data_IF_229878881531
#
_entry.id   IF_229878881531
#
_cell.length_a   1.000
_cell.length_b   1.000
_cell.length_c   1.000
_cell.angle_alpha   90.00
_cell.angle_beta   90.00
_cell.angle_gamma   90.00
#
_symmetry.space_group_name_H-M   'P 1'
#
loop_
_entity.id
_entity.type
_entity.pdbx_description
1 polymer ?
#
# COMPACT_ATOMS: atom_id res chain seq x y z
N UNK A 1 3.95 -12.40 15.06
CA UNK A 1 4.94 -12.06 15.81
C UNK A 1 6.12 -12.60 15.75
N UNK A 2 7.21 -11.89 14.89
CA UNK A 2 8.59 -12.76 14.60
C UNK A 2 8.91 -13.65 15.26
N UNK A 3 9.80 -14.57 14.61
CA UNK A 3 10.30 -15.82 16.00
C UNK A 3 11.22 -15.79 17.04
N UNK A 4 12.14 -14.53 16.52
CA UNK A 4 12.93 -13.65 17.40
C UNK A 4 12.48 -13.18 18.62
N UNK A 5 11.46 -12.55 18.12
CA UNK A 5 10.39 -11.71 19.27
C UNK A 5 9.96 -13.12 20.45
N UNK A 6 9.30 -13.91 19.46
CA UNK A 6 8.64 -15.08 20.09
C UNK A 6 9.55 -15.77 21.14
N UNK A 7 11.08 -16.15 20.99
CA UNK A 7 12.05 -16.94 21.46
C UNK A 7 12.63 -15.61 22.65
N UNK A 8 12.49 -14.11 22.33
CA UNK A 8 12.76 -13.22 23.40
C UNK A 8 11.68 -13.23 24.58
N UNK A 9 10.64 -13.11 23.90
CA UNK A 9 9.27 -13.28 24.85
C UNK A 9 9.15 -14.58 25.61
N UNK A 10 9.52 -15.46 25.29
CA UNK A 10 9.07 -16.36 26.25
C UNK A 10 10.29 -16.70 27.24
N UNK A 11 11.62 -15.98 27.07
CA UNK A 11 12.57 -15.59 28.40
C UNK A 11 12.25 -14.94 29.30
N UNK A 12 11.17 -13.88 29.34
CA UNK A 12 10.94 -12.59 29.83
C UNK A 12 9.91 -13.17 31.21
N UNK A 13 9.85 -12.60 32.03
CA UNK A 13 8.90 -12.96 33.27
C UNK A 13 7.74 -12.27 32.70
N UNK A 14 6.65 -12.99 33.70
CA UNK A 14 5.48 -12.63 33.59
C UNK A 14 5.07 -11.48 34.02
N UNK A 15 5.91 -10.61 34.59
CA UNK A 15 5.49 -9.35 35.08
C UNK A 15 6.44 -8.47 33.81
N UNK A 16 7.44 -8.46 33.11
CA UNK A 16 7.84 -7.94 32.12
C UNK A 16 7.21 -8.35 30.60
N UNK A 17 6.51 -9.09 30.46
CA UNK A 17 5.57 -9.44 29.36
C UNK A 17 4.42 -8.76 29.38
N UNK A 18 4.01 -8.04 30.67
CA UNK A 18 2.67 -7.33 30.38
C UNK A 18 3.22 -5.94 30.08
N UNK A 19 4.09 -5.83 30.53
CA UNK A 19 4.67 -4.31 30.68
C UNK A 19 5.16 -3.95 29.06
N UNK A 20 6.04 -4.84 28.19
CA UNK A 20 5.99 -5.31 26.92
C UNK A 20 5.03 -5.01 26.24
N UNK A 21 3.61 -6.17 26.77
CA UNK A 21 2.05 -6.01 25.89
C UNK A 21 1.57 -4.50 26.04
N UNK A 22 1.84 -4.12 26.80
CA UNK A 22 1.15 -2.47 27.13
C UNK A 22 1.86 -1.84 26.34
N UNK A 23 3.47 -1.29 26.13
CA UNK A 23 4.28 -0.67 25.18
C UNK A 23 3.85 -0.60 23.68
N UNK A 24 3.84 -2.25 23.64
CA UNK A 24 3.29 -2.39 22.04
C UNK A 24 2.14 -2.38 21.38
N UNK A 25 0.94 -2.33 22.76
CA UNK A 25 -0.05 -2.45 22.45
C UNK A 25 -0.54 -0.32 22.30
N UNK A 26 1.08 0.62 22.86
CA UNK A 26 0.81 2.14 22.69
C UNK A 26 1.62 2.60 21.35
N UNK A 27 2.79 1.73 21.40
CA UNK A 27 3.15 1.52 19.97
C UNK A 27 2.47 1.75 18.65
N UNK A 28 2.22 0.18 18.74
CA UNK A 28 1.20 0.00 17.57
C UNK A 28 0.00 1.35 17.32
N UNK A 29 -0.72 1.66 18.23
CA UNK A 29 -1.60 2.89 18.72
C UNK A 29 -1.07 4.32 17.80
N UNK A 30 0.16 4.41 18.04
CA UNK A 30 1.35 5.26 17.84
C UNK A 30 1.59 5.48 16.03
N UNK A 31 2.22 4.09 15.72
CA UNK A 31 1.97 3.70 14.46
C UNK A 31 0.90 4.03 14.05
N UNK A 32 -0.21 3.65 13.91
CA UNK A 32 -1.93 3.90 13.21
C UNK A 32 -1.90 5.20 13.18
N UNK A 33 -1.91 5.94 14.35
CA UNK A 33 -1.63 7.64 13.97
C UNK A 33 -1.15 8.27 13.55
N UNK A 34 0.13 7.39 13.40
CA UNK A 34 1.10 8.56 12.11
C UNK A 34 0.80 7.86 10.85
N UNK A 35 0.34 6.56 10.56
CA UNK A 35 -0.25 6.15 9.35
C UNK A 35 -1.50 7.33 9.17
N UNK A 36 -2.17 7.89 9.84
CA UNK A 36 -3.04 8.27 9.44
C UNK A 36 -2.56 9.60 9.34
N UNK A 37 -1.97 10.45 9.88
CA UNK A 37 -1.43 11.78 9.89
C UNK A 37 -0.39 12.01 8.75
N UNK A 38 0.45 10.87 8.32
CA UNK A 38 1.41 11.05 7.11
C UNK A 38 0.90 10.48 5.69
N UNK A 39 1.09 11.46 5.04
CA UNK A 39 1.05 11.19 3.69
C UNK A 39 2.01 10.66 2.88
N UNK A 40 3.03 10.69 4.09
CA UNK A 40 4.08 9.40 3.51
C UNK A 40 4.16 8.04 4.49
N UNK A 41 3.82 7.64 4.20
CA UNK A 41 4.14 5.84 4.77
C UNK A 41 5.85 5.62 4.91
N UNK A 42 6.40 5.89 6.12
CA UNK A 42 7.64 5.54 6.45
C UNK A 42 8.17 4.03 6.09
N UNK A 43 9.04 3.86 4.83
CA UNK A 43 9.25 2.87 4.46
C UNK A 43 9.89 1.76 5.67
N UNK A 44 9.86 2.16 6.78
CA UNK A 44 10.06 0.98 7.87
C UNK A 44 8.87 0.66 8.77
N UNK A 45 7.64 1.30 8.71
CA UNK A 45 6.56 0.94 9.04
C UNK A 45 6.13 0.01 8.52
N UNK A 46 6.96 -0.34 6.76
CA UNK A 46 6.30 -1.11 5.50
C UNK A 46 7.13 -2.34 6.14
N UNK A 47 8.35 -1.87 5.90
CA UNK A 47 9.22 -2.78 6.65
C UNK A 47 8.41 -4.15 7.81
N UNK A 48 8.30 -3.43 8.89
CA UNK A 48 7.87 -3.94 10.22
C UNK A 48 6.23 -4.74 9.86
N UNK A 49 5.58 -4.26 9.31
CA UNK A 49 3.96 -3.79 9.19
C UNK A 49 3.62 -4.48 7.30
N UNK A 50 4.56 -4.67 6.77
CA UNK A 50 4.28 -5.10 5.39
C UNK A 50 3.44 -6.48 5.40
N UNK A 51 3.96 -7.70 5.70
CA UNK A 51 3.18 -8.59 5.87
C UNK A 51 1.47 -9.07 6.49
N UNK A 52 1.12 -7.99 7.08
CA UNK A 52 -0.37 -7.36 7.63
C UNK A 52 -0.87 -6.69 7.12
N UNK A 53 -0.36 -5.85 5.91
CA UNK A 53 -0.75 -4.91 5.11
C UNK A 53 -1.85 -5.81 4.23
N UNK A 54 -2.78 -5.77 3.80
CA UNK A 54 -4.08 -6.30 3.33
C UNK A 54 -4.84 -4.99 2.03
N UNK A 55 -4.76 -3.85 3.09
CA UNK A 55 -5.29 -2.79 2.05
C UNK A 55 -3.96 -1.44 2.40
N UNK A 56 -4.03 -1.04 1.06
CA UNK A 56 -3.13 0.10 0.33
C UNK A 56 -4.42 1.06 -0.07
N UNK A 57 -4.26 2.31 0.40
CA UNK A 57 -4.64 3.96 0.01
C UNK A 57 -3.95 4.89 0.08
N UNK A 58 -3.88 5.32 -1.49
CA UNK A 58 -3.04 6.75 -1.48
C UNK A 58 -4.04 7.83 -2.19
N UNK A 59 -3.78 8.82 -1.79
CA UNK A 59 -4.76 10.37 -1.90
C UNK A 59 -5.29 10.29 -1.27
N UNK A 60 -6.48 11.42 -1.90
CA UNK A 60 -7.87 11.81 -1.45
C UNK A 60 -8.83 11.50 -2.21
N UNK A 61 -9.49 10.51 -1.44
CA UNK A 61 -11.49 10.42 -2.02
C UNK A 61 -12.32 11.81 -2.06
N UNK A 62 -11.95 12.46 -3.18
CA UNK A 62 -12.72 13.89 -3.78
C UNK A 62 -14.03 13.78 -4.33
N UNK A 63 -14.99 12.72 -3.78
CA UNK A 63 -16.18 12.56 -4.05
C UNK A 63 -17.09 14.19 -4.92
N UNK A 64 -16.41 15.06 -4.51
CA UNK A 64 -17.13 16.58 -4.29
C UNK A 64 -16.44 17.84 -4.72
N UNK A 65 -15.14 17.62 -5.46
CA UNK A 65 -14.67 19.30 -5.32
C UNK A 65 -14.27 19.39 -6.54
N UNK A 66 -14.59 20.20 -7.43
CA UNK A 66 -15.03 20.92 -8.89
C UNK A 66 -13.48 21.93 -8.27
N UNK A 67 -12.63 21.51 -9.43
CA UNK A 67 -10.89 22.07 -9.25
C UNK A 67 -9.64 20.77 -8.87
N UNK A 68 -9.70 19.66 -9.87
CA UNK A 68 -8.41 19.04 -9.83
C UNK A 68 -7.44 19.55 -10.18
N UNK A 69 -6.33 19.67 -8.97
CA UNK A 69 -5.19 19.87 -8.99
C UNK A 69 -4.61 18.68 -8.27
N UNK A 70 -3.65 17.93 -9.02
CA UNK A 70 -3.22 16.41 -7.85
C UNK A 70 -2.25 17.05 -7.25
N UNK A 71 -2.40 17.76 -6.25
CA UNK A 71 -1.23 18.03 -5.77
C UNK A 71 -0.05 16.91 -5.11
N UNK A 72 -0.47 15.39 -5.11
CA UNK A 72 0.23 14.42 -4.69
C UNK A 72 0.21 13.37 -5.77
N UNK A 73 2.01 13.49 -6.28
CA UNK A 73 2.27 12.41 -6.88
C UNK A 73 2.80 10.73 -5.91
N UNK A 74 2.18 9.87 -6.64
CA UNK A 74 2.47 8.90 -6.00
C UNK A 74 3.70 8.33 -6.39
N UNK A 75 4.76 8.60 -5.37
CA UNK A 75 5.95 7.88 -5.56
C UNK A 75 6.13 6.25 -5.79
N UNK A 76 6.60 5.97 -7.21
CA UNK A 76 7.02 4.58 -7.26
C UNK A 76 7.66 3.77 -6.36
N UNK A 77 8.66 4.44 -5.69
CA UNK A 77 9.44 4.22 -4.63
C UNK A 77 8.44 3.22 -3.66
N UNK A 78 7.44 4.16 -3.17
CA UNK A 78 6.67 3.40 -2.37
C UNK A 78 5.89 2.38 -2.44
N UNK A 79 5.35 2.13 -3.72
CA UNK A 79 5.01 1.19 -4.34
C UNK A 79 5.44 -0.17 -4.37
N UNK A 80 6.73 -0.17 -4.81
CA UNK A 80 7.70 -1.04 -5.15
C UNK A 80 8.50 -1.49 -4.02
N UNK A 81 7.95 -0.54 -2.67
CA UNK A 81 8.22 -1.88 -1.31
C UNK A 81 7.26 -2.25 -0.82
N UNK A 82 5.68 -1.37 -1.04
CA UNK A 82 4.42 -2.20 -0.55
C UNK A 82 4.58 -3.42 -1.41
N UNK A 83 5.17 -3.67 -2.60
CA UNK A 83 4.80 -4.81 -3.12
C UNK A 83 5.52 -6.07 -3.03
N UNK A 84 7.09 -5.76 -2.26
CA UNK A 84 7.87 -6.63 -1.67
C UNK A 84 7.77 -6.97 -0.47
N UNK A 85 6.96 -6.18 0.55
CA UNK A 85 6.39 -6.07 1.87
C UNK A 85 5.62 -6.83 2.08
N UNK A 86 4.54 -6.90 1.20
CA UNK A 86 2.75 -7.25 1.12
C UNK A 86 2.25 -8.13 0.54
N UNK A 87 2.79 -9.34 0.36
CA UNK A 87 2.35 -10.22 -0.46
C UNK A 87 1.12 -10.49 0.09
N UNK A 88 0.14 -10.42 0.81
CA UNK A 88 -0.76 -10.47 1.24
C UNK A 88 -1.53 -9.44 1.20
N UNK A 89 -1.40 -8.32 0.78
CA UNK A 89 -2.16 -7.19 -0.13
C UNK A 89 -3.17 -8.10 -1.19
N UNK A 90 -4.74 -7.21 -0.72
CA UNK A 90 -5.53 -7.96 -1.17
C UNK A 90 -6.50 -6.53 -2.22
N UNK A 91 -6.13 -5.15 -1.77
CA UNK A 91 -6.93 -4.10 -1.60
C UNK A 91 -5.68 -2.90 -1.68
N UNK A 92 -5.56 -2.22 -3.33
CA UNK A 92 -4.91 -0.98 -3.90
C UNK A 92 -6.26 -0.06 -4.51
N UNK A 93 -5.86 0.76 -3.78
CA UNK A 93 -7.25 2.31 -4.53
C UNK A 93 -6.11 3.57 -3.84
N UNK A 94 -6.38 4.16 -5.17
CA UNK A 94 -5.46 5.28 -5.67
C UNK A 94 -6.95 6.62 -6.38
N UNK A 95 -6.71 7.53 -5.54
CA UNK A 95 -7.57 8.28 -5.64
C UNK A 95 -7.00 9.63 -5.83
N UNK A 96 -7.28 10.70 -6.58
CA UNK A 96 -6.94 11.95 -7.01
C UNK A 96 -5.32 12.28 -7.24
N UNK A 97 -4.63 11.80 -7.70
CA UNK A 97 -2.74 11.10 -7.57
C UNK A 97 -2.92 11.20 -9.02
N UNK A 98 -1.49 11.79 -9.03
CA UNK A 98 -0.92 11.61 -10.77
C UNK A 98 -0.28 10.38 -10.72
N UNK A 99 0.25 9.52 -10.98
CA UNK A 99 0.71 8.46 -11.77
C UNK A 99 1.61 8.34 -12.59
N UNK A 100 3.06 8.59 -12.79
CA UNK A 100 4.14 8.49 -13.46
C UNK A 100 4.11 7.36 -14.37
N UNK A 101 4.07 7.20 -15.94
CA UNK A 101 4.72 6.20 -16.22
C UNK A 101 5.62 5.16 -15.44
N UNK A 102 6.84 5.20 -14.61
CA UNK A 102 7.50 4.76 -14.47
C UNK A 102 6.64 3.37 -13.11
N UNK A 103 5.34 4.09 -12.64
CA UNK A 103 4.82 3.55 -11.56
C UNK A 103 3.96 1.75 -12.37
N UNK A 104 3.46 2.21 -13.53
CA UNK A 104 3.15 0.86 -14.49
C UNK A 104 4.20 -0.30 -14.59
N UNK A 105 5.46 -0.07 -14.69
CA UNK A 105 6.83 -0.87 -14.65
C UNK A 105 6.67 -1.76 -13.42
N UNK A 106 6.28 -1.24 -12.65
CA UNK A 106 5.95 -2.17 -10.61
C UNK A 106 4.88 -3.25 -11.21
N UNK A 107 3.99 -2.81 -12.13
CA UNK A 107 2.88 -4.15 -11.74
C UNK A 107 2.96 -5.30 -12.72
N UNK A 108 4.42 -5.34 -12.19
CA UNK A 108 4.67 -7.03 -12.96
C UNK A 108 5.18 -7.44 -11.62
N UNK A 109 5.43 -6.59 -10.06
CA UNK A 109 5.65 -6.89 -8.75
C UNK A 109 4.48 -7.60 -8.19
N UNK A 110 3.19 -6.71 -8.49
CA UNK A 110 1.91 -6.94 -8.06
C UNK A 110 1.58 -8.42 -7.04
N UNK A 111 1.01 -8.48 -6.29
CA UNK A 111 0.99 -9.95 -5.71
C UNK A 111 -0.23 -10.46 -6.27
N UNK A 112 -0.26 -11.62 -5.99
CA UNK A 112 -1.28 -12.58 -6.48
C UNK A 112 -2.28 -12.21 -5.84
N UNK A 113 -2.47 -11.95 -4.53
CA UNK A 113 -3.55 -12.16 -3.72
C UNK A 113 -4.31 -10.62 -4.10
N UNK A 114 -4.07 -10.05 -5.10
CA UNK A 114 -4.51 -8.47 -5.24
C UNK A 114 -5.96 -9.36 -5.36
N UNK A 115 -7.13 -8.92 -4.95
CA UNK A 115 -8.45 -8.76 -5.06
C UNK A 115 -9.52 -7.62 -5.83
N UNK A 116 -8.56 -6.31 -5.32
CA UNK A 116 -9.42 -5.09 -5.29
C UNK A 116 -8.34 -4.45 -5.86
N UNK A 117 -8.48 -3.56 -7.43
CA UNK A 117 -7.12 -2.46 -8.28
C UNK A 117 -8.45 -1.23 -8.02
N UNK A 118 -8.54 -0.38 -7.88
CA UNK A 118 -8.88 0.91 -8.11
C UNK A 118 -7.82 2.26 -7.97
N UNK A 119 -8.05 2.99 -9.42
CA UNK A 119 -7.55 3.99 -9.82
C UNK A 119 -8.73 4.92 -10.38
N UNK A 120 -9.00 5.62 -9.02
CA UNK A 120 -10.03 6.97 -9.43
C UNK A 120 -9.56 8.25 -9.18
N UNK A 121 -9.98 8.95 -10.21
CA UNK A 121 -9.62 10.43 -10.27
C UNK A 121 -8.62 10.56 -10.55
N UNK A 122 -7.42 10.08 -11.06
CA UNK A 122 -6.36 10.06 -10.69
C UNK A 122 -5.30 10.68 -12.35
N UNK A 123 -4.61 11.19 -12.53
CA UNK A 123 -3.89 11.31 -13.61
C UNK A 123 -3.17 10.51 -14.09
N UNK A 124 -3.00 10.33 -15.28
CA UNK A 124 -2.13 8.99 -15.50
C UNK A 124 -1.14 9.92 -16.73
N UNK A 125 0.31 9.69 -16.56
CA UNK A 125 0.45 10.46 -17.76
C UNK A 125 0.93 8.95 -18.61
N UNK A 126 0.30 9.40 -20.02
CA UNK A 126 0.32 8.64 -21.36
C UNK A 126 1.05 8.83 -22.00
N UNK A 127 2.32 9.48 -21.67
CA UNK A 127 3.33 9.43 -22.99
C UNK A 127 3.69 8.40 -23.37
N UNK A 128 3.93 7.05 -21.83
CA UNK A 128 4.08 5.75 -22.37
C UNK A 128 3.15 4.56 -22.45
N UNK A 129 1.89 4.98 -23.28
CA UNK A 129 0.79 4.40 -23.50
C UNK A 129 1.13 2.63 -23.73
N UNK A 130 2.50 2.54 -24.28
CA UNK A 130 2.36 1.02 -24.55
C UNK A 130 3.10 -0.07 -23.14
N UNK A 131 3.51 0.78 -22.55
CA UNK A 131 3.98 0.61 -20.38
C UNK A 131 2.75 0.20 -20.10
N UNK A 132 2.29 1.23 -20.06
CA UNK A 132 0.54 1.52 -19.48
C UNK A 132 -0.60 0.19 -19.95
N UNK A 133 -0.96 -0.29 -21.25
CA UNK A 133 -1.35 -1.17 -21.71
C UNK A 133 -0.69 -2.29 -21.31
N UNK A 134 0.69 -2.64 -21.50
CA UNK A 134 1.43 -4.17 -20.94
C UNK A 134 1.00 -4.13 -19.80
N UNK A 135 1.23 -3.27 -18.80
CA UNK A 135 1.50 -3.37 -17.13
C UNK A 135 -0.14 -3.47 -16.99
N UNK A 136 -1.03 -2.96 -17.55
CA UNK A 136 -2.58 -3.64 -17.32
C UNK A 136 -3.03 -4.73 -17.48
N UNK A 137 -2.70 -5.40 -18.62
CA UNK A 137 -2.53 -6.78 -19.18
C UNK A 137 -1.49 -7.91 -17.83
N UNK A 138 -0.40 -7.74 -17.42
CA UNK A 138 0.63 -8.04 -16.85
C UNK A 138 -0.84 -8.33 -15.25
N UNK A 139 -0.93 -7.18 -14.85
CA UNK A 139 -2.43 -7.25 -13.77
C UNK A 139 -3.10 -8.43 -13.28
N UNK A 140 -4.09 -8.45 -15.06
CA UNK A 140 -5.18 -9.49 -15.24
C UNK A 140 -4.49 -10.93 -15.01
N UNK A 141 -3.07 -11.19 -15.62
CA UNK A 141 -2.76 -12.37 -15.56
C UNK A 141 -2.12 -12.90 -14.60
N UNK A 142 -1.51 -11.95 -13.60
CA UNK A 142 -1.10 -12.02 -12.52
C UNK A 142 -2.12 -11.89 -11.27
N UNK A 143 -2.87 -11.73 -11.42
CA UNK A 143 -3.89 -11.72 -9.93
C UNK A 143 -5.05 -12.11 -10.37
N UNK A 144 -5.21 -13.30 -10.30
CA UNK A 144 -6.56 -14.38 -10.77
C UNK A 144 -7.58 -14.04 -9.81
N UNK A 145 -7.57 -13.54 -8.95
CA UNK A 145 -8.22 -13.40 -7.69
C UNK A 145 -8.69 -12.03 -7.52
N UNK A 146 -8.74 -11.43 -9.18
CA UNK A 146 -9.30 -10.15 -9.23
C UNK A 146 -10.87 -9.74 -9.00
N UNK A 147 -11.39 -9.48 -8.37
CA UNK A 147 -12.96 -9.54 -8.44
C UNK A 147 -13.65 -7.93 -8.68
N UNK A 148 -12.39 -6.95 -8.20
CA UNK A 148 -12.68 -5.49 -8.85
C UNK A 148 -11.52 -4.51 -9.85
N UNK A 149 -12.24 -4.05 -10.80
CA UNK A 149 -10.94 -3.39 -11.40
C UNK A 149 -11.54 -1.97 -11.90
N UNK A 150 -11.18 -0.66 -11.59
CA UNK A 150 -12.37 0.50 -12.21
C UNK A 150 -10.49 1.23 -11.85
N UNK A 151 -10.55 1.94 -13.59
CA UNK A 151 -9.84 2.68 -14.04
C UNK A 151 -10.93 4.23 -14.25
N UNK A 152 -10.75 4.84 -13.31
CA UNK A 152 -11.44 5.95 -13.66
C UNK A 152 -10.64 7.38 -13.88
N UNK A 153 -10.19 7.82 -15.14
CA UNK A 153 -9.42 9.15 -15.16
C UNK A 153 -9.61 9.71 -15.82
N UNK A 154 -9.15 11.25 -15.50
CA UNK A 154 -9.43 12.81 -15.71
C UNK A 154 -9.10 13.00 -16.78
#
# INVERSE_FOLDING_TARGET
MDDIWRNIWSKLSARDQLLCKQVSKQWMKRIRELCLARQTIDSEVLYRCGNSVTTFRFGIDRKFVCGFNPRTTLDPGVILKLFRHSPNLKKIELYGAFLPPSLFTLFDLMPQSLEVLRINSCVIDATESGTIRNALITVFRRCSGLKEFTIIVY
#
